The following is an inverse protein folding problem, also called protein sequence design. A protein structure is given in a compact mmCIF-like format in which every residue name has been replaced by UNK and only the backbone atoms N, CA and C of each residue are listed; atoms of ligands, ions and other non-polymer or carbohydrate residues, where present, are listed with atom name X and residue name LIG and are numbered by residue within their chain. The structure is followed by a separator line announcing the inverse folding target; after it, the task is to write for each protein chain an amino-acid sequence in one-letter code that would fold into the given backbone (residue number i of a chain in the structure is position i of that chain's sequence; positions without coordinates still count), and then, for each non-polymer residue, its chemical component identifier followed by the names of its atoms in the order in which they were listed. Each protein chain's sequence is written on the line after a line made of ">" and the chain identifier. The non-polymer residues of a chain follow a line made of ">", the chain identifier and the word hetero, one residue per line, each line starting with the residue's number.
data_IF_700800823549
#
_entry.id   IF_700800823549
#
_cell.length_a   1.000
_cell.length_b   1.000
_cell.length_c   1.000
_cell.angle_alpha   90.00
_cell.angle_beta   90.00
_cell.angle_gamma   90.00
#
_symmetry.space_group_name_H-M   'P 1'
#
loop_
_entity.id
_entity.type
_entity.pdbx_description
1 polymer ?
#
# COMPACT_ATOMS: atom_id res chain seq x y z
N UNK A 1 -3.08 6.67 -5.93
CA UNK A 1 -2.12 5.31 -6.28
C UNK A 1 -3.28 4.42 -7.53
N UNK A 2 -1.61 4.23 -8.48
CA UNK A 2 -2.15 3.63 -9.82
C UNK A 2 -1.79 2.25 -9.37
N UNK A 3 -2.66 0.98 -9.41
CA UNK A 3 -2.28 -0.44 -9.09
C UNK A 3 -1.78 -0.95 -10.20
N UNK A 4 -0.75 -1.43 -9.87
CA UNK A 4 0.03 -2.14 -11.17
C UNK A 4 -0.46 -3.30 -11.67
N UNK A 5 -0.52 -3.87 -12.83
CA UNK A 5 -0.87 -4.87 -13.47
C UNK A 5 -0.06 -6.36 -12.80
N UNK A 6 -0.53 -7.57 -12.57
CA UNK A 6 -0.10 -8.55 -12.23
C UNK A 6 1.47 -8.75 -13.32
N UNK A 7 0.80 -8.83 -14.39
CA UNK A 7 1.97 -8.46 -15.50
C UNK A 7 3.09 -7.88 -15.62
N UNK A 8 2.89 -6.64 -15.39
CA UNK A 8 3.64 -5.88 -15.01
C UNK A 8 5.11 -6.06 -13.86
N UNK A 9 4.36 -6.28 -12.72
CA UNK A 9 5.28 -6.75 -11.60
C UNK A 9 6.17 -8.06 -12.00
N UNK A 10 5.49 -8.96 -12.55
CA UNK A 10 5.78 -10.24 -12.68
C UNK A 10 7.34 -10.29 -13.79
N UNK A 11 6.92 -9.13 -14.75
CA UNK A 11 8.05 -9.14 -15.85
C UNK A 11 9.20 -8.07 -14.88
N UNK A 12 8.70 -6.97 -13.71
CA UNK A 12 9.69 -6.42 -13.27
C UNK A 12 10.70 -7.51 -12.68
N UNK A 13 9.94 -8.43 -11.62
CA UNK A 13 10.62 -9.75 -11.21
C UNK A 13 11.51 -9.79 -12.02
N UNK A 14 11.36 -10.71 -13.24
CA UNK A 14 11.91 -10.94 -13.94
C UNK A 14 13.34 -10.21 -14.81
N UNK A 15 13.08 -9.49 -14.97
CA UNK A 15 14.45 -8.51 -15.42
C UNK A 15 15.20 -8.14 -14.16
N UNK A 16 14.91 -7.61 -12.86
CA UNK A 16 15.86 -8.14 -12.08
C UNK A 16 16.36 -9.29 -11.79
N UNK A 17 15.59 -10.38 -11.75
CA UNK A 17 16.29 -11.68 -11.91
C UNK A 17 17.81 -11.44 -13.18
N UNK A 18 17.07 -11.86 -14.34
CA UNK A 18 18.40 -11.54 -15.49
C UNK A 18 19.37 -10.80 -15.62
N UNK A 19 19.12 -9.34 -14.67
CA UNK A 19 20.07 -8.40 -14.36
C UNK A 19 20.88 -8.41 -13.22
N UNK A 20 20.79 -9.08 -12.45
CA UNK A 20 21.36 -9.08 -11.03
C UNK A 20 21.24 -7.74 -10.59
N UNK A 21 19.21 -6.96 -10.46
CA UNK A 21 19.52 -6.10 -9.71
C UNK A 21 18.59 -6.43 -8.51
N UNK A 22 18.46 -5.65 -7.71
CA UNK A 22 17.48 -5.72 -6.35
C UNK A 22 15.98 -5.08 -7.03
N UNK A 23 14.62 -6.06 -6.45
CA UNK A 23 13.33 -5.68 -6.65
C UNK A 23 13.31 -4.87 -4.81
N UNK A 24 13.12 -3.31 -5.07
CA UNK A 24 12.89 -2.79 -3.89
C UNK A 24 11.25 -2.25 -3.69
N UNK A 25 10.24 -3.05 -3.24
CA UNK A 25 9.06 -2.23 -2.70
C UNK A 25 8.73 -1.12 -1.83
N UNK A 26 8.27 0.13 -2.15
CA UNK A 26 7.80 1.12 -1.44
C UNK A 26 6.82 1.08 -0.61
N UNK A 27 6.34 0.01 0.64
CA UNK A 27 5.32 -0.04 1.08
C UNK A 27 5.25 0.55 2.08
N UNK A 28 5.64 2.19 2.40
CA UNK A 28 4.90 2.55 3.04
C UNK A 28 3.85 3.23 3.53
N UNK A 29 3.22 3.84 1.94
CA UNK A 29 1.57 3.75 1.63
C UNK A 29 1.46 2.84 1.62
N UNK A 30 1.17 1.59 0.98
CA UNK A 30 0.28 0.57 0.85
C UNK A 30 0.48 -0.20 1.75
N UNK A 31 1.36 -0.36 2.52
CA UNK A 31 1.46 -1.63 3.82
C UNK A 31 0.70 -1.60 4.90
N UNK A 32 0.70 -2.38 6.19
CA UNK A 32 0.23 -1.86 7.00
C UNK A 32 -1.36 -2.50 6.85
N UNK A 33 -1.67 -3.12 6.26
CA UNK A 33 -2.99 -3.91 6.26
C UNK A 33 -4.12 -2.94 5.16
N UNK A 34 -3.29 -1.25 4.15
CA UNK A 34 -4.04 -0.82 3.96
C UNK A 34 -5.01 -1.08 2.68
N UNK A 35 -4.39 -1.80 2.28
CA UNK A 35 -4.98 -2.41 0.93
C UNK A 35 -5.94 -4.45 1.18
N UNK A 36 -5.98 -4.10 2.38
CA UNK A 36 -6.88 -5.66 2.87
C UNK A 36 -5.83 -6.59 2.90
N UNK A 37 -5.24 -6.34 2.45
CA UNK A 37 -3.54 -7.04 3.01
C UNK A 37 -2.69 -6.88 3.85
N UNK A 38 -1.88 -7.72 4.43
CA UNK A 38 -0.94 -6.86 5.00
C UNK A 38 -0.15 -6.33 4.55
N UNK A 39 0.90 -6.71 3.44
CA UNK A 39 1.16 -5.97 2.16
C UNK A 39 0.67 -5.70 1.08
N UNK A 40 0.83 -4.68 -0.09
CA UNK A 40 0.46 -4.87 -0.85
C UNK A 40 0.51 -5.71 -2.03
N UNK A 41 2.08 -5.97 -1.71
CA UNK A 41 2.98 -7.34 -2.65
C UNK A 41 2.38 -8.57 -2.59
N UNK A 42 1.40 -8.87 -1.54
CA UNK A 42 0.65 -10.33 -1.34
C UNK A 42 -0.41 -10.18 -2.55
N UNK A 43 -0.72 -9.18 -3.06
CA UNK A 43 -1.51 -9.13 -3.70
C UNK A 43 -1.46 -9.56 -4.96
N UNK A 44 -0.54 -9.72 -5.54
CA UNK A 44 0.56 -9.67 -6.83
C UNK A 44 1.83 -10.87 -7.07
N UNK A 45 1.62 -11.91 -5.70
CA UNK A 45 2.12 -13.04 -5.73
C UNK A 45 3.86 -12.82 -6.26
N UNK A 46 4.33 -11.44 -6.61
CA UNK A 46 6.07 -11.24 -6.43
C UNK A 46 6.35 -10.55 -5.10
N UNK A 47 7.33 -11.46 -5.46
CA UNK A 47 8.20 -11.00 -3.44
C UNK A 47 9.09 -10.76 -3.81
N UNK A 48 9.52 -9.35 -3.34
CA UNK A 48 10.50 -8.24 -3.38
C UNK A 48 11.88 -9.20 -2.90
N UNK A 49 13.01 -8.41 -2.68
CA UNK A 49 14.25 -8.70 -2.52
C UNK A 49 14.06 -7.26 -1.21
N UNK A 50 14.02 -6.33 -0.81
CA UNK A 50 13.70 -5.35 0.07
C UNK A 50 12.43 -4.82 -0.20
N UNK A 51 11.67 -4.50 1.62
CA UNK A 51 10.48 -3.88 1.57
C UNK A 51 10.82 -2.64 2.54
N UNK A 52 10.13 -1.86 2.24
CA UNK A 52 10.30 -0.81 3.16
C UNK A 52 8.60 -0.40 3.61
N UNK A 53 8.64 0.06 4.75
CA UNK A 53 7.49 0.04 5.95
C UNK A 53 7.53 1.23 7.31
N UNK A 54 6.75 2.28 6.65
CA UNK A 54 6.73 3.11 8.57
C UNK A 54 5.01 3.60 8.21
N UNK A 55 5.15 5.06 8.29
CA UNK A 55 3.45 5.63 8.91
C UNK A 55 2.28 4.67 9.52
N UNK A 56 1.44 3.92 9.17
CA UNK A 56 0.56 2.99 9.88
C UNK A 56 1.34 2.50 10.42
N UNK A 57 2.78 2.05 10.21
CA UNK A 57 3.40 0.50 11.42
C UNK A 57 3.32 1.40 12.73
N UNK A 58 3.70 2.69 13.46
CA UNK A 58 3.46 3.62 13.77
C UNK A 58 2.14 3.88 14.51
N UNK A 59 1.45 3.82 14.21
CA UNK A 59 -0.21 4.43 14.90
C UNK A 59 0.03 5.30 15.26
N UNK A 60 0.50 6.69 14.63
CA UNK A 60 1.05 7.54 15.12
C UNK A 60 1.96 8.16 15.67
N UNK A 61 3.18 6.97 16.37
CA UNK A 61 4.25 7.04 16.74
C UNK A 61 5.44 6.94 15.33
N UNK A 62 6.34 7.96 15.13
CA UNK A 62 7.53 7.54 14.43
C UNK A 62 8.22 6.24 14.77
N UNK A 63 7.75 5.68 13.51
CA UNK A 63 8.78 4.22 13.35
C UNK A 63 8.32 3.75 11.59
N UNK A 64 9.93 3.35 11.07
CA UNK A 64 9.81 2.78 9.90
C UNK A 64 11.01 1.67 9.94
N UNK A 65 10.78 0.62 9.19
CA UNK A 65 11.76 -0.58 9.16
C UNK A 65 12.05 -0.69 7.28
N UNK A 66 12.75 -1.86 7.28
CA UNK A 66 13.42 -2.08 5.85
C UNK A 66 13.35 -3.21 6.13
N UNK A 67 12.94 -4.22 5.93
CA UNK A 67 12.50 -6.08 5.23
C UNK A 67 13.78 -6.29 4.43
N UNK A 68 14.50 -7.00 4.33
CA UNK A 68 15.74 -7.63 3.06
C UNK A 68 15.36 -9.29 3.40
N UNK A 69 15.52 -9.84 2.20
CA UNK A 69 15.90 -11.05 2.59
C UNK A 69 17.17 -11.59 2.70
N UNK A 70 17.20 -12.45 3.24
CA UNK A 70 19.22 -12.78 3.83
C UNK A 70 20.12 -12.70 3.23
N UNK A 71 19.93 -13.04 1.91
CA UNK A 71 21.07 -12.77 0.97
C UNK A 71 21.17 -11.14 0.38
N UNK A 72 20.56 -10.14 0.92
CA UNK A 72 20.56 -9.08 0.95
C UNK A 72 20.55 -8.03 2.33
N UNK A 73 20.41 -9.21 2.83
CA UNK A 73 20.74 -8.73 4.44
C UNK A 73 22.23 -8.76 5.06
N UNK A 74 22.84 -10.08 4.10
CA UNK A 74 24.16 -10.26 4.88
C UNK A 74 24.86 -9.16 4.75
N UNK A 75 25.15 -8.49 3.76
CA UNK A 75 25.60 -7.17 3.92
C UNK A 75 25.56 -6.09 4.50
N UNK A 76 24.99 -5.72 5.21
CA UNK A 76 24.28 -5.42 6.22
C UNK A 76 25.20 -5.51 7.81
N UNK A 77 26.07 -5.37 7.55
CA UNK A 77 26.86 -5.74 9.06
C UNK A 77 27.02 -4.59 9.67
N UNK A 78 27.56 -4.78 11.07
CA UNK A 78 27.57 -3.86 12.14
C UNK A 78 27.97 -2.70 11.73
N UNK A 79 27.72 -1.59 11.79
CA UNK A 79 28.47 -0.04 11.71
C UNK A 79 28.49 0.21 10.09
N UNK A 80 27.63 -0.81 9.07
CA UNK A 80 27.31 -0.37 7.60
C UNK A 80 25.89 0.57 7.69
N UNK A 81 25.05 0.44 8.66
CA UNK A 81 23.80 1.24 8.98
C UNK A 81 23.39 1.39 9.88
N UNK A 82 23.38 2.70 10.73
CA UNK A 82 22.97 2.54 12.27
C UNK A 82 22.24 4.52 12.45
N UNK A 83 21.04 4.11 13.33
CA UNK A 83 20.43 5.34 14.04
C UNK A 83 20.51 5.39 15.56
N UNK A 84 20.75 6.30 15.84
CA UNK A 84 20.64 6.74 17.28
C UNK A 84 19.09 6.47 17.83
N UNK A 85 17.94 6.43 17.36
CA UNK A 85 17.09 6.04 17.48
C UNK A 85 15.79 5.26 17.18
N UNK A 86 16.60 4.30 16.03
CA UNK A 86 15.88 3.26 15.43
C UNK A 86 15.99 1.91 15.97
N UNK A 87 15.08 1.12 16.36
CA UNK A 87 14.75 -0.63 17.24
C UNK A 87 14.71 -0.35 18.65
N UNK A 88 14.03 1.25 19.02
CA UNK A 88 14.51 1.45 20.54
C UNK A 88 12.86 0.84 20.96
N UNK A 89 13.20 0.14 22.14
CA UNK A 89 12.23 -0.74 22.78
C UNK A 89 10.99 -0.42 22.76
N UNK A 90 10.34 1.31 23.08
CA UNK A 90 9.29 1.69 22.89
C UNK A 90 8.45 1.37 21.37
N UNK A 91 9.44 1.77 20.42
CA UNK A 91 9.01 2.06 18.76
C UNK A 91 8.67 0.66 18.56
N UNK A 92 9.15 -0.37 19.19
CA UNK A 92 9.06 -1.94 18.74
C UNK A 92 7.53 -2.46 19.21
N UNK A 93 7.56 -2.04 20.93
CA UNK A 93 6.36 -1.96 21.79
C UNK A 93 4.74 -1.94 20.41
N UNK A 94 5.40 -0.47 20.19
CA UNK A 94 4.29 -0.01 19.87
C UNK A 94 3.84 -0.36 18.41
N UNK A 95 5.46 -0.61 17.49
CA UNK A 95 4.52 -1.24 16.33
C UNK A 95 4.10 -2.69 16.60
N UNK A 96 4.91 -3.48 17.46
CA UNK A 96 4.85 -4.77 17.61
C UNK A 96 2.27 -4.56 18.25
N UNK A 97 2.22 -4.10 18.62
CA UNK A 97 0.66 -4.21 19.29
C UNK A 97 0.17 -3.84 17.94
N UNK A 98 0.47 -2.61 17.35
CA UNK A 98 0.02 -1.92 16.14
C UNK A 98 -0.50 -3.36 14.89
N UNK A 99 0.89 -4.40 14.79
CA UNK A 99 0.76 -4.90 14.31
C UNK A 99 -0.11 -6.57 14.46
N UNK A 100 -0.27 -6.90 15.91
CA UNK A 100 -1.11 -7.67 16.86
C UNK A 100 -2.37 -7.36 16.09
N UNK A 101 -3.31 -6.06 16.07
CA UNK A 101 -4.97 -5.41 15.73
C UNK A 101 -4.75 -5.41 14.35
N UNK A 102 -3.78 -4.91 13.43
CA UNK A 102 -3.57 -4.78 11.78
C UNK A 102 -3.95 -6.25 11.56
N UNK A 103 -3.06 -6.72 11.50
CA UNK A 103 -2.81 -8.12 10.87
C UNK A 103 -3.78 -9.60 11.69
N UNK A 104 -5.09 -8.93 11.47
CA UNK A 104 -6.13 -9.86 11.46
C UNK A 104 -6.99 -10.19 10.35
N UNK A 105 -7.68 -11.49 10.23
CA UNK A 105 -8.76 -11.38 9.30
C UNK A 105 -10.15 -10.71 9.09
N UNK A 106 -10.47 -10.06 10.51
CA UNK A 106 -11.63 -9.61 11.15
C UNK A 106 -10.88 -7.93 10.54
N UNK A 107 -10.21 -7.46 10.63
CA UNK A 107 -9.47 -6.11 10.21
C UNK A 107 -9.45 -6.13 9.04
N UNK A 108 -8.79 -6.88 8.30
CA UNK A 108 -8.39 -6.98 6.60
C UNK A 108 -9.75 -6.95 6.20
N UNK A 109 -10.08 -8.11 6.28
CA UNK A 109 -11.36 -8.36 5.49
C UNK A 109 -12.79 -7.13 5.81
N UNK A 110 -13.01 -6.47 6.99
CA UNK A 110 -13.28 -5.00 6.96
C UNK A 110 -12.91 -3.79 6.28
N UNK A 111 -11.56 -4.05 6.09
CA UNK A 111 -10.79 -3.17 5.02
C UNK A 111 -11.68 -3.29 3.27
N UNK A 112 -11.48 -4.28 2.93
CA UNK A 112 -11.93 -4.82 2.15
C UNK A 112 -12.99 -4.32 1.71
N UNK A 113 -14.21 -5.14 2.79
CA UNK A 113 -16.05 -4.54 2.66
C UNK A 113 -16.05 -2.85 2.88
N UNK A 114 -15.16 -2.17 3.22
CA UNK A 114 -15.54 -0.50 3.20
C UNK A 114 -15.06 0.05 2.15
N UNK A 115 -14.07 -0.75 1.65
CA UNK A 115 -13.68 -0.56 0.44
C UNK A 115 -14.75 -0.75 -0.72
N UNK A 116 -15.32 -2.05 -0.90
CA UNK A 116 -16.48 -1.82 -1.63
C UNK A 116 -17.91 -1.21 -1.69
N UNK A 117 -18.21 -0.62 -0.06
CA UNK A 117 -19.05 0.31 0.29
C UNK A 117 -18.98 1.45 -0.35
N UNK A 118 -17.66 1.51 -0.26
CA UNK A 118 -17.30 2.97 -0.90
C UNK A 118 -17.30 3.14 -2.47
N UNK A 119 -16.81 2.13 -3.35
CA UNK A 119 -16.65 1.70 -4.71
C UNK A 119 -18.72 1.72 -4.98
N UNK A 120 -19.13 0.82 -4.51
CA UNK A 120 -20.36 1.15 -5.02
C UNK A 120 -21.42 2.18 -4.45
N UNK A 121 -21.25 3.05 -3.38
CA UNK A 121 -21.80 4.04 -3.33
C UNK A 121 -21.37 5.40 -4.44
N UNK A 122 -20.21 5.49 -4.19
CA UNK A 122 -19.85 6.34 -5.25
C UNK A 122 -20.10 5.97 -6.80
N UNK A 123 -20.55 5.40 -7.53
CA UNK A 123 -20.46 4.33 -8.77
C UNK A 123 -22.13 4.70 -8.83
N UNK A 124 -23.07 5.02 -7.49
CA UNK A 124 -24.23 5.27 -7.75
C UNK A 124 -24.76 6.80 -8.18
N UNK A 125 -23.34 7.56 -7.74
CA UNK A 125 -23.98 8.77 -7.39
C UNK A 125 -23.28 9.00 -8.61
N UNK A 126 -22.25 8.52 -9.34
CA UNK A 126 -21.40 8.92 -10.74
C UNK A 126 -22.69 8.24 -11.49
N UNK A 127 -23.76 7.26 -11.58
CA UNK A 127 -24.88 7.15 -12.60
C UNK A 127 -25.69 8.09 -13.12
N UNK A 128 -26.07 8.58 -11.86
CA UNK A 128 -27.24 9.11 -11.39
C UNK A 128 -26.65 10.88 -12.58
N UNK A 129 -25.55 11.42 -11.63
CA UNK A 129 -25.00 12.74 -12.28
C UNK A 129 -23.93 12.97 -13.24
N UNK A 130 -23.18 11.87 -13.66
CA UNK A 130 -21.66 11.65 -14.40
C UNK A 130 -20.98 12.73 -14.37
N UNK A 131 -20.75 12.67 -12.71
CA UNK A 131 -19.62 13.77 -12.29
C UNK A 131 -18.28 13.13 -12.99
N UNK A 132 -17.64 11.69 -12.91
CA UNK A 132 -17.00 11.25 -12.64
C UNK A 132 -16.23 10.49 -14.16
N UNK A 133 -15.27 10.83 -14.52
CA UNK A 133 -14.40 9.84 -15.65
C UNK A 133 -14.47 8.38 -14.99
N UNK A 134 -13.66 8.43 -14.27
CA UNK A 134 -13.57 7.30 -13.58
C UNK A 134 -13.19 7.31 -11.96
N UNK A 135 -13.48 6.44 -11.47
CA UNK A 135 -13.49 6.08 -9.94
C UNK A 135 -12.50 5.00 -9.88
N UNK A 136 -11.26 5.33 -8.99
CA UNK A 136 -10.12 4.10 -8.87
C UNK A 136 -9.46 4.32 -7.47
N UNK A 137 -9.06 3.19 -6.86
CA UNK A 137 -8.19 3.29 -5.68
C UNK A 137 -8.59 1.31 -5.51
N UNK A 138 -7.06 0.92 -5.15
CA UNK A 138 -7.56 -0.04 -4.01
C UNK A 138 -7.66 -0.35 -3.03
N UNK A 139 -8.41 0.54 -2.30
CA UNK A 139 -8.78 0.60 -0.80
C UNK A 139 -9.69 1.96 -0.49
N UNK A 140 -10.18 1.93 0.64
CA UNK A 140 -11.33 2.89 0.99
C UNK A 140 -10.79 4.22 1.20
N UNK A 141 -9.52 4.57 1.72
CA UNK A 141 -9.00 5.35 1.83
C UNK A 141 -8.70 6.49 0.91
N UNK A 142 -8.40 6.02 -0.19
CA UNK A 142 -8.01 7.09 -1.42
C UNK A 142 -8.92 6.89 -2.76
N UNK A 143 -9.48 6.62 -2.77
CA UNK A 143 -10.80 6.60 -3.87
C UNK A 143 -10.20 7.91 -4.44
N UNK A 144 -9.94 7.87 -6.09
CA UNK A 144 -9.94 9.09 -6.52
C UNK A 144 -11.04 8.75 -7.79
N UNK A 145 -11.53 10.48 -7.95
CA UNK A 145 -12.63 10.22 -8.93
C UNK A 145 -12.35 11.50 -9.92
N UNK A 146 -11.98 10.83 -11.17
CA UNK A 146 -11.20 12.70 -11.60
C UNK A 146 -12.17 12.80 -12.35
N UNK A 147 -13.11 14.25 -12.23
CA UNK A 147 -14.17 14.51 -12.94
C UNK A 147 -13.95 14.99 -14.15
N UNK A 148 -15.13 14.81 -15.39
CA UNK A 148 -15.29 14.82 -16.51
C UNK A 148 -14.92 16.15 -17.01
N UNK A 149 -14.14 16.76 -18.21
CA UNK A 149 -14.15 17.84 -18.57
C UNK A 149 -15.85 18.74 -18.92
N UNK A 150 -16.19 20.12 -18.62
CA UNK A 150 -17.32 20.67 -18.40
C UNK A 150 -18.12 19.89 -18.84
N UNK A 151 -19.37 19.80 -18.59
CA UNK A 151 -20.60 20.55 -19.58
C UNK A 151 -20.80 21.71 -19.19
N UNK A 152 -20.06 22.70 -20.11
CA UNK A 152 -20.09 23.98 -19.89
C UNK A 152 -21.93 24.01 -20.86
N UNK A 153 -22.80 24.64 -19.81
CA UNK A 153 -24.23 24.77 -20.62
C UNK A 153 -25.28 24.14 -21.30
N UNK A 154 -25.73 23.34 -19.76
CA UNK A 154 -26.99 23.09 -20.08
C UNK A 154 -27.98 23.48 -18.88
N UNK A 155 -28.39 24.62 -19.37
CA UNK A 155 -29.04 25.18 -18.15
C UNK A 155 -30.99 24.15 -17.79
N UNK A 156 -31.25 23.80 -16.66
CA UNK A 156 -32.40 23.70 -16.58
C UNK A 156 -33.73 24.34 -17.53
N UNK A 157 -34.50 23.71 -18.14
CA UNK A 157 -35.88 23.49 -18.06
C UNK A 157 -36.87 22.85 -17.31
#
# INVERSE_FOLDING_TARGET
>A
MVPASVEFLRGLRQLCDQHNALLIFDEVQTGVGRTGELYAYMHYGVTPDVLTTAKALGGGFPIGALLATEACASVMTVGTHGTTYGGNPLAGAVAGELLSIVNTPEVLSGVRQRHQWFCERLQAINARYGLFKEIRGPTAARLRAKRRPGREGENPQ
#
